data_IF_014832702543
#
_entry.id   IF_014832702543
#
_cell.length_a   1.000
_cell.length_b   1.000
_cell.length_c   1.000
_cell.angle_alpha   90.00
_cell.angle_beta   90.00
_cell.angle_gamma   90.00
#
_symmetry.space_group_name_H-M   'P 1'
#
loop_
_entity.id
_entity.type
_entity.pdbx_description
1 polymer ?
#
# COMPACT_ATOMS: atom_id res chain seq x y z
N UNK A 1 4.22 1.61 -17.81
CA UNK A 1 4.34 2.65 -16.61
C UNK A 1 3.31 1.50 -15.19
N UNK A 2 3.58 1.46 -14.26
CA UNK A 2 3.20 0.55 -13.68
C UNK A 2 2.39 1.61 -12.96
N UNK A 3 1.13 1.28 -12.18
CA UNK A 3 0.34 2.00 -11.16
C UNK A 3 0.40 2.14 -9.49
N UNK A 4 0.33 2.99 -9.02
CA UNK A 4 -0.06 3.07 -7.60
C UNK A 4 -1.22 1.82 -7.23
N UNK A 5 -2.16 1.97 -7.87
CA UNK A 5 -3.65 0.99 -7.43
C UNK A 5 -3.14 -1.02 -8.26
N UNK A 6 -2.36 -1.08 -8.61
CA UNK A 6 -2.06 -2.52 -9.31
C UNK A 6 -1.32 -3.24 -8.38
N UNK A 7 -0.76 -2.55 -7.03
CA UNK A 7 0.18 -3.58 -6.07
C UNK A 7 -0.57 -4.15 -4.82
N UNK A 8 0.04 -5.30 -4.72
CA UNK A 8 -0.46 -5.74 -3.51
C UNK A 8 0.62 -5.99 -2.40
N UNK A 9 0.67 -5.83 -1.69
CA UNK A 9 1.73 -5.81 -0.34
C UNK A 9 1.01 -6.54 0.87
N UNK A 10 1.95 -6.86 1.52
CA UNK A 10 1.64 -7.97 2.97
C UNK A 10 1.50 -6.61 3.93
N UNK A 11 0.56 -6.75 4.69
CA UNK A 11 0.69 -5.80 5.83
C UNK A 11 1.28 -6.64 7.16
N UNK A 12 1.65 -5.44 8.35
CA UNK A 12 2.51 -5.99 9.33
C UNK A 12 1.45 -7.52 10.19
N UNK A 13 0.58 -7.30 10.08
CA UNK A 13 -0.08 -8.73 10.57
C UNK A 13 -0.59 -10.09 9.79
N UNK A 14 0.10 -9.69 8.25
CA UNK A 14 0.54 -10.99 7.27
C UNK A 14 -0.65 -10.84 6.56
N UNK A 15 -1.43 -10.04 6.62
CA UNK A 15 -2.55 -10.25 5.42
C UNK A 15 -2.17 -10.00 4.32
N UNK A 16 -2.73 -9.97 3.00
CA UNK A 16 -2.49 -9.55 1.67
C UNK A 16 -3.28 -8.82 2.06
N UNK A 17 -3.08 -6.84 1.33
CA UNK A 17 -3.36 -5.51 1.22
C UNK A 17 -2.98 -5.46 -0.37
N UNK A 18 -4.24 -5.00 -1.18
CA UNK A 18 -4.71 -4.50 -2.05
C UNK A 18 -4.60 -3.08 -2.68
N UNK A 19 -3.85 -2.39 -3.18
CA UNK A 19 -4.07 -1.12 -3.11
C UNK A 19 -4.92 -0.20 -3.91
N UNK A 20 -5.86 -1.39 -4.87
CA UNK A 20 -6.78 -0.98 -5.82
C UNK A 20 -8.15 -0.44 -4.84
N UNK A 21 -8.56 -0.48 -3.44
CA UNK A 21 -8.93 -0.56 -2.54
C UNK A 21 -9.06 1.03 -2.13
N UNK A 22 -8.02 2.24 -2.71
CA UNK A 22 -7.45 3.05 -2.24
C UNK A 22 -8.26 4.27 -3.43
N UNK A 23 -8.38 3.38 -4.62
CA UNK A 23 -8.86 4.38 -5.35
C UNK A 23 -10.09 5.42 -5.26
N UNK A 24 -9.23 6.79 -6.07
CA UNK A 24 -10.27 7.89 -5.48
C UNK A 24 -10.09 8.38 -4.14
N UNK A 25 -8.72 8.09 -3.14
CA UNK A 25 -8.36 8.99 -2.09
C UNK A 25 -6.77 9.26 -2.34
N UNK A 26 -6.39 10.11 -1.93
CA UNK A 26 -5.45 10.88 -1.36
C UNK A 26 -4.57 9.63 -0.64
N UNK A 27 -3.21 8.78 -1.19
CA UNK A 27 -2.39 8.13 -0.62
C UNK A 27 -1.25 9.39 0.04
N UNK A 28 -0.99 8.65 0.88
CA UNK A 28 0.44 9.46 1.45
C UNK A 28 1.49 8.30 1.73
N UNK A 29 2.53 7.72 0.85
CA UNK A 29 3.44 6.60 1.19
C UNK A 29 4.81 6.92 2.20
N UNK A 30 4.53 6.48 3.26
CA UNK A 30 5.88 6.77 4.39
C UNK A 30 6.62 5.42 4.54
N UNK A 31 7.86 5.90 3.85
CA UNK A 31 8.70 4.86 4.91
C UNK A 31 9.40 4.91 6.13
N UNK A 32 9.00 4.19 7.04
CA UNK A 32 9.36 3.96 8.66
C UNK A 32 10.52 3.31 8.81
N UNK A 33 10.94 3.45 9.82
CA UNK A 33 12.11 2.17 10.68
C UNK A 33 11.76 2.98 12.09
N UNK A 34 12.58 1.55 12.88
CA UNK A 34 12.34 1.60 14.24
C UNK A 34 13.95 1.94 14.49
N UNK A 35 14.30 2.38 15.86
CA UNK A 35 15.73 2.45 16.50
C UNK A 35 16.31 1.22 16.87
#
# INVERSE_FOLDING_TARGET
>A
MTRFHEFTMRSITGDDVEFSGYQGTVCLVVNVASY
#
